data_IF_972723106649
#
_entry.id   IF_972723106649
#
_cell.length_a   1.000
_cell.length_b   1.000
_cell.length_c   1.000
_cell.angle_alpha   90.00
_cell.angle_beta   90.00
_cell.angle_gamma   90.00
#
_symmetry.space_group_name_H-M   'P 1'
#
loop_
_entity.id
_entity.type
_entity.pdbx_description
1 polymer ?
#
# COMPACT_ATOMS: atom_id res chain seq x y z
N UNK A 1 -24.87 -13.40 -12.62
CA UNK A 1 -24.85 -14.41 -13.23
C UNK A 1 -22.93 -14.68 -13.67
N UNK A 2 -22.61 -13.82 -13.86
CA UNK A 2 -21.17 -13.80 -14.00
C UNK A 2 -20.07 -13.45 -13.13
N UNK A 3 -20.82 -12.58 -11.80
CA UNK A 3 -19.82 -12.88 -10.47
C UNK A 3 -19.70 -13.88 -9.98
N UNK A 4 -21.20 -14.80 -10.10
CA UNK A 4 -20.84 -16.23 -9.55
C UNK A 4 -20.17 -17.18 -10.12
N UNK A 5 -20.01 -17.22 -11.40
CA UNK A 5 -18.89 -18.12 -12.38
C UNK A 5 -17.58 -17.60 -12.41
N UNK A 6 -17.13 -16.08 -11.94
CA UNK A 6 -15.42 -15.23 -11.52
C UNK A 6 -15.48 -16.38 -10.01
N UNK A 7 -16.20 -16.07 -8.84
CA UNK A 7 -15.96 -16.46 -7.57
C UNK A 7 -15.88 -18.18 -7.51
N UNK A 8 -16.43 -19.01 -8.48
CA UNK A 8 -16.85 -20.20 -8.42
C UNK A 8 -15.33 -20.77 -9.15
N UNK A 9 -14.79 -20.48 -10.57
CA UNK A 9 -13.84 -20.53 -11.51
C UNK A 9 -12.31 -20.26 -10.42
N UNK A 10 -12.83 -19.22 -9.47
CA UNK A 10 -11.07 -18.57 -8.49
C UNK A 10 -11.32 -20.18 -7.75
N UNK A 11 -12.25 -20.04 -6.77
CA UNK A 11 -12.30 -21.42 -5.91
C UNK A 11 -11.57 -22.77 -6.31
N UNK A 12 -12.45 -22.88 -7.47
CA UNK A 12 -11.78 -24.37 -7.67
C UNK A 12 -10.40 -24.35 -8.40
N UNK A 13 -9.48 -23.02 -9.24
CA UNK A 13 -8.34 -23.24 -9.50
C UNK A 13 -7.21 -23.30 -8.26
N UNK A 14 -8.27 -22.52 -7.46
CA UNK A 14 -7.32 -22.67 -5.88
C UNK A 14 -7.67 -24.00 -4.79
N UNK A 15 -8.81 -24.85 -5.19
CA UNK A 15 -8.48 -26.31 -4.83
C UNK A 15 -7.73 -27.15 -5.75
N UNK A 16 -7.92 -26.85 -6.88
CA UNK A 16 -6.84 -27.88 -8.12
C UNK A 16 -5.63 -27.71 -7.93
N UNK A 17 -5.22 -26.00 -7.16
CA UNK A 17 -3.75 -25.88 -7.23
C UNK A 17 -3.32 -26.81 -5.37
N UNK A 18 -4.69 -26.81 -4.32
CA UNK A 18 -4.45 -27.28 -3.41
C UNK A 18 -4.17 -28.83 -3.40
N UNK A 19 -4.76 -29.48 -4.54
CA UNK A 19 -4.75 -30.57 -4.63
C UNK A 19 -3.76 -31.35 -4.99
N UNK A 20 -2.79 -30.47 -6.54
CA UNK A 20 -2.03 -30.44 -6.99
C UNK A 20 -0.98 -30.73 -5.85
N UNK A 21 -1.01 -29.80 -4.69
CA UNK A 21 0.25 -29.98 -3.46
C UNK A 21 0.47 -31.25 -2.97
N UNK A 22 -0.47 -32.23 -3.31
CA UNK A 22 -0.39 -33.39 -2.38
C UNK A 22 0.41 -34.64 -3.50
N UNK A 23 0.58 -34.50 -4.28
CA UNK A 23 2.04 -34.74 -5.53
C UNK A 23 3.07 -34.97 -5.27
N UNK A 24 3.15 -33.63 -5.19
CA UNK A 24 4.65 -33.02 -4.88
C UNK A 24 5.32 -32.75 -3.50
N UNK A 25 4.17 -32.89 -2.65
CA UNK A 25 4.39 -31.88 -0.64
C UNK A 25 4.69 -33.77 -0.45
N UNK A 26 4.59 -34.65 -0.88
CA UNK A 26 5.02 -36.19 -0.10
C UNK A 26 6.49 -36.22 -0.18
N UNK A 27 7.12 -36.16 -1.30
CA UNK A 27 8.74 -36.05 -1.38
C UNK A 27 9.77 -34.75 -1.35
N UNK A 28 9.27 -34.18 -1.16
CA UNK A 28 10.04 -32.64 -1.49
C UNK A 28 10.71 -31.70 -0.23
N UNK A 29 8.83 -31.13 0.06
CA UNK A 29 9.35 -29.84 1.48
C UNK A 29 9.29 -31.03 2.77
N UNK A 30 9.00 -32.03 3.06
CA UNK A 30 9.29 -32.39 4.26
C UNK A 30 10.30 -34.19 4.49
N UNK A 31 10.50 -34.35 3.72
CA UNK A 31 11.46 -35.63 3.52
C UNK A 31 12.58 -35.37 4.43
N UNK A 32 12.90 -36.53 5.38
CA UNK A 32 13.83 -36.60 6.28
C UNK A 32 14.64 -36.54 6.13
N UNK A 33 15.45 -36.10 5.18
CA UNK A 33 17.12 -35.40 4.89
C UNK A 33 17.37 -34.92 5.53
N UNK A 34 18.52 -35.56 6.57
CA UNK A 34 18.92 -34.85 7.95
C UNK A 34 19.33 -33.72 7.56
N UNK A 35 18.63 -32.62 8.60
CA UNK A 35 19.34 -31.26 8.67
C UNK A 35 20.21 -30.47 8.71
N UNK A 36 21.19 -31.14 7.95
CA UNK A 36 22.89 -31.26 7.89
C UNK A 36 23.58 -29.91 7.53
N UNK A 37 22.31 -28.72 7.11
CA UNK A 37 23.34 -27.63 6.96
C UNK A 37 22.35 -26.11 6.70
N UNK A 38 21.46 -26.00 7.49
CA UNK A 38 20.71 -25.17 8.03
C UNK A 38 21.82 -23.56 7.89
N UNK A 39 21.20 -22.79 7.34
CA UNK A 39 21.71 -21.44 7.87
C UNK A 39 21.24 -20.61 7.78
N UNK A 40 21.06 -19.03 8.40
CA UNK A 40 20.05 -17.65 8.68
C UNK A 40 20.99 -16.65 7.95
N UNK A 41 20.10 -15.87 7.12
CA UNK A 41 20.43 -14.15 7.08
C UNK A 41 20.15 -13.56 7.74
N UNK A 42 20.80 -12.58 8.35
CA UNK A 42 20.18 -10.97 8.83
C UNK A 42 20.61 -9.89 8.21
N UNK A 43 19.59 -9.23 7.40
CA UNK A 43 19.16 -8.49 6.19
C UNK A 43 18.93 -7.21 6.77
N UNK A 44 19.39 -6.07 5.92
CA UNK A 44 18.94 -4.81 5.84
C UNK A 44 19.07 -3.65 4.39
N UNK A 45 17.77 -3.57 4.09
CA UNK A 45 17.16 -3.58 2.86
C UNK A 45 16.43 -1.72 3.01
N UNK A 46 16.06 -1.60 1.86
CA UNK A 46 15.31 -0.41 1.48
C UNK A 46 15.02 0.07 0.16
N UNK A 47 14.14 0.41 -0.20
CA UNK A 47 13.27 0.48 -1.37
C UNK A 47 12.15 1.56 -1.90
N UNK A 48 11.60 1.48 -2.64
CA UNK A 48 10.18 2.11 -3.17
C UNK A 48 9.31 1.78 -2.40
N UNK A 49 8.17 2.49 -2.30
CA UNK A 49 6.67 1.88 -2.06
C UNK A 49 5.33 2.60 -2.84
N UNK A 50 4.41 2.11 -2.90
CA UNK A 50 3.63 2.55 -3.97
C UNK A 50 1.89 1.84 -3.62
N UNK A 51 1.39 3.32 -2.94
CA UNK A 51 0.10 3.30 -3.17
C UNK A 51 -0.98 2.76 -4.35
N UNK A 52 -2.05 2.00 -3.78
CA UNK A 52 -2.81 1.75 -4.61
C UNK A 52 -4.59 1.74 -4.24
N UNK A 53 -5.79 2.33 -4.27
CA UNK A 53 -6.84 2.80 -3.84
C UNK A 53 -7.47 3.85 -4.50
N UNK A 54 -8.24 4.52 -4.00
CA UNK A 54 -8.61 5.84 -3.78
C UNK A 54 -8.16 6.65 -4.77
N UNK A 55 -6.99 7.03 -4.20
CA UNK A 55 -6.34 8.46 -4.61
C UNK A 55 -4.98 8.00 -5.83
N UNK A 56 -4.97 6.60 -6.17
CA UNK A 56 -4.10 5.80 -6.95
C UNK A 56 -4.88 4.78 -7.52
N UNK A 57 -5.74 5.11 -8.53
CA UNK A 57 -6.83 3.76 -8.94
C UNK A 57 -6.27 2.53 -10.02
N UNK A 58 -6.52 1.56 -9.70
CA UNK A 58 -6.21 0.60 -10.16
C UNK A 58 -5.96 0.36 -11.84
N UNK A 59 -6.99 1.03 -11.89
CA UNK A 59 -7.39 1.14 -13.98
C UNK A 59 -6.15 2.00 -14.20
N UNK A 60 -5.63 2.79 -13.35
CA UNK A 60 -4.02 3.56 -13.69
C UNK A 60 -3.00 3.20 -13.32
N UNK A 61 -2.55 1.83 -12.60
CA UNK A 61 -1.94 1.15 -11.67
C UNK A 61 -0.55 1.58 -12.36
N UNK A 62 -0.24 1.52 -13.87
CA UNK A 62 1.10 2.05 -14.48
C UNK A 62 0.73 3.81 -14.04
N UNK A 63 0.58 4.54 -13.80
CA UNK A 63 0.94 5.57 -13.20
C UNK A 63 0.75 6.02 -11.66
N UNK A 64 0.65 4.63 -11.16
CA UNK A 64 0.54 4.53 -9.66
C UNK A 64 2.21 4.16 -9.33
N UNK A 65 2.94 3.68 -9.92
CA UNK A 65 4.60 3.57 -10.02
C UNK A 65 5.02 4.39 -9.73
N UNK A 66 5.05 5.28 -10.47
CA UNK A 66 5.52 6.73 -10.83
C UNK A 66 5.42 7.92 -10.00
N UNK A 67 4.11 7.68 -10.11
CA UNK A 67 3.38 9.06 -9.33
C UNK A 67 3.29 8.83 -7.92
N UNK A 68 3.60 10.02 -6.84
CA UNK A 68 3.17 9.68 -5.41
C UNK A 68 4.69 8.47 -4.76
N UNK A 69 5.32 8.03 -5.32
CA UNK A 69 6.68 6.77 -5.00
C UNK A 69 7.09 7.57 -3.74
N UNK A 70 7.39 6.88 -2.76
CA UNK A 70 8.11 7.01 -1.44
C UNK A 70 8.91 6.21 -1.03
N UNK A 71 9.73 6.02 0.09
CA UNK A 71 10.68 5.06 0.40
C UNK A 71 10.36 4.34 1.48
N UNK A 72 10.88 3.28 1.58
CA UNK A 72 10.99 1.86 2.49
C UNK A 72 12.10 1.16 3.42
N UNK A 73 11.83 1.33 4.66
CA UNK A 73 13.50 0.47 5.17
C UNK A 73 12.83 -0.40 5.53
N UNK A 74 13.93 -1.67 5.54
CA UNK A 74 13.80 -3.03 6.04
C UNK A 74 14.78 -3.39 6.85
N UNK A 75 14.27 -4.24 7.79
CA UNK A 75 15.40 -5.82 8.63
C UNK A 75 14.50 -6.83 8.50
N UNK A 76 14.90 -8.10 8.23
CA UNK A 76 15.09 -9.51 7.95
C UNK A 76 16.03 -10.35 8.73
N UNK A 77 15.02 -11.59 9.49
CA UNK A 77 15.90 -12.27 9.54
C UNK A 77 15.35 -13.64 9.07
N UNK A 78 15.83 -14.54 8.04
CA UNK A 78 16.01 -15.42 7.41
C UNK A 78 16.50 -16.74 7.43
N UNK A 79 15.62 -17.74 8.22
CA UNK A 79 15.85 -19.45 8.48
C UNK A 79 16.10 -19.84 7.29
N UNK A 80 16.84 -20.67 6.49
CA UNK A 80 16.71 -21.98 5.38
C UNK A 80 16.60 -23.40 6.15
N UNK A 81 15.10 -23.43 5.66
CA UNK A 81 14.74 -25.10 6.61
C UNK A 81 15.02 -25.77 5.68
N UNK A 82 14.96 -26.15 4.46
CA UNK A 82 15.54 -26.97 3.18
C UNK A 82 16.08 -26.19 2.17
N UNK A 83 17.03 -27.51 1.52
CA UNK A 83 17.51 -25.82 0.09
C UNK A 83 16.43 -25.43 -0.67
N UNK A 84 14.62 -25.43 -0.70
CA UNK A 84 14.09 -24.93 -1.44
C UNK A 84 12.90 -24.46 -0.83
N UNK A 85 13.21 -24.58 0.93
CA UNK A 85 12.51 -23.34 1.63
C UNK A 85 12.99 -22.28 2.90
N UNK A 86 12.37 -21.94 3.19
CA UNK A 86 12.97 -20.84 4.08
C UNK A 86 11.71 -20.14 4.98
N UNK A 87 11.75 -19.48 6.80
CA UNK A 87 11.34 -19.07 7.12
C UNK A 87 12.00 -17.52 7.07
N UNK A 88 11.08 -16.30 7.02
CA UNK A 88 11.73 -14.87 7.57
C UNK A 88 10.71 -14.30 8.29
N UNK A 89 11.22 -13.65 9.04
CA UNK A 89 10.66 -12.90 9.73
C UNK A 89 11.25 -11.37 9.64
N UNK A 90 10.22 -10.32 9.47
CA UNK A 90 10.99 -9.04 8.34
C UNK A 90 9.99 -8.05 9.16
N UNK A 91 10.66 -6.58 9.93
CA UNK A 91 9.92 -5.57 10.65
C UNK A 91 10.61 -4.24 9.00
N UNK A 92 9.15 -3.97 8.41
CA UNK A 92 9.96 -2.59 7.46
C UNK A 92 8.71 -1.77 8.35
N UNK A 93 9.37 -0.38 7.57
CA UNK A 93 8.88 1.40 7.68
C UNK A 93 8.94 1.54 6.56
N UNK A 94 7.48 1.95 5.93
CA UNK A 94 7.24 2.23 4.59
C UNK A 94 6.34 3.44 4.94
N UNK A 95 6.42 4.88 3.92
CA UNK A 95 5.55 5.43 4.13
C UNK A 95 5.14 5.51 2.97
N UNK A 96 3.52 5.57 2.53
CA UNK A 96 2.76 5.85 1.44
C UNK A 96 2.12 7.17 1.48
N UNK A 97 1.48 7.60 -0.12
CA UNK A 97 1.27 8.66 -0.02
C UNK A 97 0.20 8.57 -1.42
N UNK A 98 -0.82 9.39 -1.38
CA UNK A 98 -1.88 9.86 -2.55
C UNK A 98 -1.90 11.00 -2.39
N UNK A 99 -1.91 11.73 -4.07
CA UNK A 99 -2.72 13.07 -3.98
C UNK A 99 -3.29 13.13 -5.60
N UNK A 100 -4.37 13.23 -5.35
CA UNK A 100 -5.43 13.70 -6.43
C UNK A 100 -5.00 14.56 -7.61
N UNK A 101 -4.61 15.66 -6.61
CA UNK A 101 -4.12 16.92 -7.83
C UNK A 101 -2.75 16.56 -8.70
N UNK A 102 -1.71 15.83 -8.19
CA UNK A 102 -0.77 14.97 -8.29
C UNK A 102 -0.58 13.82 -9.45
N UNK A 103 -1.92 13.01 -9.16
CA UNK A 103 -2.22 12.11 -10.37
C UNK A 103 -3.10 12.64 -11.47
N UNK A 104 -3.74 13.76 -11.21
CA UNK A 104 -4.62 13.78 -12.38
C UNK A 104 -4.67 15.50 -13.21
N UNK A 105 -3.55 15.97 -12.36
CA UNK A 105 -2.88 17.34 -13.52
C UNK A 105 -2.61 17.19 -14.81
N UNK A 106 -1.98 16.19 -15.01
CA UNK A 106 -1.69 15.50 -16.41
C UNK A 106 -2.63 15.00 -17.77
N UNK A 107 -3.60 14.96 -16.47
CA UNK A 107 -4.82 14.01 -17.52
C UNK A 107 -6.25 14.60 -17.07
N UNK A 108 -6.38 15.37 -17.02
CA UNK A 108 -8.12 16.15 -16.66
C UNK A 108 -9.30 15.27 -17.50
N UNK A 109 -8.81 15.14 -18.77
CA UNK A 109 -10.12 14.11 -19.74
C UNK A 109 -10.28 13.26 -18.69
N UNK A 110 -9.32 12.34 -18.42
CA UNK A 110 -10.37 10.87 -17.67
C UNK A 110 -10.11 11.04 -16.43
N UNK A 111 -9.65 12.15 -15.20
CA UNK A 111 -9.17 12.00 -13.97
C UNK A 111 -9.85 13.47 -13.23
N UNK A 112 -10.97 13.92 -14.27
CA UNK A 112 -11.29 15.22 -13.50
C UNK A 112 -11.82 15.41 -12.41
N UNK A 113 -12.99 14.26 -11.95
CA UNK A 113 -13.39 14.02 -10.39
C UNK A 113 -12.23 13.94 -9.87
N UNK A 114 -11.14 12.95 -9.86
CA UNK A 114 -10.29 13.19 -8.90
C UNK A 114 -9.70 14.55 -9.22
N UNK A 115 -9.19 15.07 -9.74
CA UNK A 115 -8.76 16.43 -9.55
C UNK A 115 -9.77 17.69 -8.99
N UNK A 116 -10.85 17.65 -9.07
CA UNK A 116 -11.77 18.21 -8.41
C UNK A 116 -11.97 17.75 -6.96
N UNK A 117 -11.76 16.77 -6.37
CA UNK A 117 -11.87 16.13 -5.51
C UNK A 117 -10.95 16.82 -4.79
N UNK A 118 -9.61 16.65 -4.87
CA UNK A 118 -8.26 17.46 -4.34
C UNK A 118 -7.92 16.96 -2.59
N UNK A 119 -8.14 15.65 -2.64
CA UNK A 119 -7.33 14.54 -1.54
C UNK A 119 -6.39 14.44 -1.85
N UNK A 120 -5.66 14.16 0.11
CA UNK A 120 -4.09 13.69 -0.44
C UNK A 120 -4.12 13.47 1.47
N UNK A 121 -3.17 12.12 1.19
CA UNK A 121 -2.82 11.67 2.29
C UNK A 121 -1.19 11.65 2.18
N UNK A 122 -0.77 11.19 3.28
CA UNK A 122 0.64 10.52 3.88
C UNK A 122 0.48 9.56 5.05
N UNK A 123 0.64 8.79 4.79
CA UNK A 123 0.60 7.47 5.97
C UNK A 123 1.76 6.66 5.95
N UNK A 124 2.49 6.17 6.86
CA UNK A 124 3.63 6.11 7.63
C UNK A 124 3.27 4.49 8.63
N UNK A 125 3.45 4.09 7.85
CA UNK A 125 3.51 2.27 8.04
C UNK A 125 4.39 1.82 8.80
N UNK A 126 4.43 0.83 10.11
CA UNK A 126 5.29 -0.19 10.47
C UNK A 126 4.58 -1.47 10.28
N UNK A 127 5.31 -2.31 9.59
CA UNK A 127 5.04 -3.55 9.31
C UNK A 127 5.63 -4.79 10.03
N UNK A 128 5.05 -5.64 10.61
CA UNK A 128 6.05 -6.97 11.15
C UNK A 128 5.35 -7.75 10.27
N UNK A 129 5.89 -8.97 9.85
CA UNK A 129 5.57 -10.09 8.92
C UNK A 129 6.21 -11.11 8.99
N UNK A 130 5.41 -12.75 8.92
CA UNK A 130 5.86 -13.89 8.43
C UNK A 130 6.08 -14.07 7.69
N UNK A 131 6.33 -14.74 6.84
CA UNK A 131 6.96 -15.52 5.20
C UNK A 131 7.52 -16.42 5.34
N UNK A 132 7.31 -17.28 4.71
CA UNK A 132 7.50 -18.38 3.50
C UNK A 132 8.17 -18.06 2.72
N UNK A 133 9.12 -18.30 2.13
CA UNK A 133 9.93 -18.22 0.69
C UNK A 133 9.97 -19.60 0.26
N UNK A 134 9.91 -20.01 -1.01
CA UNK A 134 10.19 -20.75 -1.67
C UNK A 134 11.43 -20.62 -3.07
N UNK A 135 11.87 -21.13 -2.62
CA UNK A 135 12.68 -21.00 -4.31
C UNK A 135 12.17 -22.01 -5.48
N UNK A 136 12.73 -20.98 -6.80
CA UNK A 136 11.90 -21.80 -7.98
C UNK A 136 12.58 -22.59 -8.54
N UNK A 137 14.00 -22.22 -8.24
CA UNK A 137 15.26 -23.31 -8.98
C UNK A 137 15.57 -24.14 -8.20
N UNK A 138 16.30 -25.28 -8.50
CA UNK A 138 16.54 -26.32 -6.79
C UNK A 138 17.85 -25.88 -7.22
N UNK A 139 18.25 -26.02 -5.82
CA UNK A 139 19.65 -25.96 -4.98
C UNK A 139 20.76 -27.36 -4.83
N UNK A 140 21.57 -27.30 -5.92
CA UNK A 140 22.47 -28.65 -5.31
C UNK A 140 23.52 -28.69 -4.36
N UNK A 141 23.92 -27.29 -3.88
CA UNK A 141 24.89 -27.28 -2.70
C UNK A 141 24.32 -27.16 -1.75
N UNK A 142 25.39 -27.65 -0.72
CA UNK A 142 24.78 -28.05 0.60
C UNK A 142 25.22 -26.95 1.85
N UNK A 143 24.40 -25.99 1.87
CA UNK A 143 24.46 -24.92 3.54
C UNK A 143 25.28 -23.92 3.23
N UNK A 144 25.24 -22.83 3.75
CA UNK A 144 25.99 -21.87 3.60
C UNK A 144 26.85 -21.72 2.28
N UNK A 145 27.68 -22.45 2.56
CA UNK A 145 28.75 -22.81 1.29
C UNK A 145 28.65 -22.95 -0.26
N UNK A 146 27.64 -23.85 0.22
CA UNK A 146 27.36 -24.23 -1.16
C UNK A 146 25.53 -23.57 -2.15
N UNK A 147 25.76 -22.10 -1.22
CA UNK A 147 24.35 -21.50 -2.10
C UNK A 147 24.71 -21.29 -3.06
N UNK A 148 23.56 -21.12 -4.08
CA UNK A 148 23.71 -20.79 -5.79
C UNK A 148 24.34 -19.50 -6.11
N UNK A 149 24.82 -18.93 -6.90
CA UNK A 149 24.70 -17.70 -7.29
C UNK A 149 23.56 -16.71 -7.55
N UNK A 150 22.48 -16.91 -7.93
CA UNK A 150 21.38 -16.80 -8.40
C UNK A 150 20.27 -17.88 -7.51
N UNK A 151 19.24 -17.32 -7.02
CA UNK A 151 18.39 -17.74 -7.10
C UNK A 151 17.08 -17.00 -7.06
N UNK A 152 16.20 -17.02 -7.94
CA UNK A 152 15.54 -16.63 -7.38
C UNK A 152 14.30 -17.49 -6.72
N UNK A 153 12.70 -16.51 -6.31
CA UNK A 153 12.06 -17.38 -5.02
C UNK A 153 10.77 -16.24 -5.06
N UNK A 154 9.58 -16.93 -4.18
CA UNK A 154 8.69 -16.59 -4.33
C UNK A 154 8.19 -16.53 -2.72
N UNK A 155 7.66 -15.72 -2.31
CA UNK A 155 7.41 -15.30 -0.63
C UNK A 155 5.88 -15.07 -0.52
N UNK A 156 5.25 -15.71 0.63
CA UNK A 156 3.83 -15.67 0.73
C UNK A 156 4.09 -15.65 2.32
N UNK A 157 2.92 -14.85 2.99
CA UNK A 157 3.11 -14.58 4.70
C UNK A 157 1.57 -13.93 5.16
N UNK A 158 1.79 -13.87 6.33
CA UNK A 158 0.95 -12.92 7.22
C UNK A 158 1.48 -12.00 8.11
N UNK A 159 0.86 -10.87 8.45
CA UNK A 159 1.68 -9.58 9.04
C UNK A 159 0.45 -9.11 9.36
N UNK A 160 1.01 -7.86 10.75
CA UNK A 160 -0.11 -6.87 11.33
C UNK A 160 0.99 -5.46 10.30
N UNK A 161 0.18 -4.79 9.83
CA UNK A 161 0.65 -2.79 9.97
C UNK A 161 -0.03 -2.27 10.95
N UNK A 162 0.74 -1.29 11.57
CA UNK A 162 0.28 -0.47 12.31
C UNK A 162 0.77 0.98 11.30
N UNK A 163 -0.50 1.68 11.30
CA UNK A 163 -0.69 3.59 10.12
C UNK A 163 -1.48 4.41 11.18
N UNK A 164 -1.56 5.26 10.24
CA UNK A 164 -1.90 6.29 10.98
C UNK A 164 -2.28 7.49 9.59
N UNK A 165 -2.68 7.46 8.79
CA UNK A 165 -3.33 8.09 7.60
C UNK A 165 -3.31 10.11 8.37
N UNK A 166 -2.55 10.72 7.31
CA UNK A 166 -2.46 12.23 7.63
C UNK A 166 -2.74 13.04 6.52
N UNK A 167 -3.43 14.34 6.46
CA UNK A 167 -3.50 15.65 5.46
C UNK A 167 -2.66 16.72 6.07
N UNK A 168 -2.44 17.30 5.22
CA UNK A 168 -2.36 18.67 5.46
C UNK A 168 -3.64 19.59 5.10
N UNK A 169 -3.89 20.38 6.70
CA UNK A 169 -5.20 21.96 5.86
C UNK A 169 -4.67 22.17 4.40
N UNK A 170 -6.01 23.15 4.06
CA UNK A 170 -5.67 23.94 2.80
C UNK A 170 -4.49 25.10 3.39
N UNK A 171 -3.51 25.19 2.07
CA UNK A 171 -2.33 25.96 2.26
C UNK A 171 -3.25 27.20 2.66
N UNK A 172 -2.35 28.09 2.95
CA UNK A 172 -2.85 29.72 3.90
C UNK A 172 -1.36 30.53 3.86
N UNK A 173 -1.99 31.63 3.86
CA UNK A 173 -0.68 32.72 3.23
C UNK A 173 -0.49 33.11 5.32
N UNK A 174 0.19 32.20 6.16
CA UNK A 174 0.42 32.65 7.30
C UNK A 174 2.50 32.78 7.36
N UNK A 175 3.41 32.26 6.38
CA UNK A 175 4.62 33.00 6.20
C UNK A 175 4.80 34.38 6.94
N UNK A 176 6.00 34.47 7.18
CA UNK A 176 6.74 35.50 8.04
C UNK A 176 6.24 37.14 7.43
N UNK A 177 6.17 36.60 5.79
CA UNK A 177 6.01 38.13 5.25
C UNK A 177 4.25 37.69 4.34
N UNK A 178 3.01 37.07 5.31
CA UNK A 178 2.45 36.75 4.41
C UNK A 178 2.59 35.56 3.12
N UNK A 179 3.68 34.85 3.28
CA UNK A 179 3.53 34.16 2.04
C UNK A 179 3.08 32.61 2.37
N UNK A 180 2.48 31.97 0.89
CA UNK A 180 1.39 30.73 1.05
C UNK A 180 2.16 29.77 1.79
N UNK A 181 1.70 29.03 2.60
CA UNK A 181 2.57 28.30 3.50
C UNK A 181 1.86 26.89 3.36
N UNK A 182 2.86 25.74 3.57
CA UNK A 182 2.49 24.51 4.12
C UNK A 182 1.50 24.53 5.68
N UNK A 183 0.44 23.71 5.47
CA UNK A 183 -0.19 23.70 7.19
C UNK A 183 0.71 22.41 7.49
N UNK A 184 0.59 22.31 8.79
CA UNK A 184 0.48 20.75 9.74
C UNK A 184 0.19 19.56 9.27
N UNK A 185 0.81 18.29 9.46
CA UNK A 185 0.17 17.17 9.06
C UNK A 185 -0.42 16.94 10.31
N UNK A 186 -1.99 16.65 10.08
CA UNK A 186 -3.02 16.29 11.03
C UNK A 186 -3.45 14.69 10.67
N UNK A 187 -3.70 14.15 11.88
CA UNK A 187 -4.24 12.73 11.53
C UNK A 187 -5.92 12.35 11.45
N UNK A 188 -5.98 11.93 10.34
CA UNK A 188 -7.54 11.65 9.68
C UNK A 188 -8.65 11.04 10.44
N UNK A 189 -8.17 9.87 11.12
CA UNK A 189 -9.23 9.06 12.02
C UNK A 189 -9.75 9.63 12.59
N UNK A 190 -9.67 10.99 13.70
CA UNK A 190 -10.58 11.20 14.73
C UNK A 190 -11.30 12.39 13.89
N UNK A 191 -11.09 12.91 12.77
CA UNK A 191 -11.82 14.19 12.26
C UNK A 191 -12.86 13.00 11.41
N UNK A 192 -13.13 12.03 11.06
CA UNK A 192 -14.01 11.07 10.62
C UNK A 192 -14.50 11.86 9.39
N UNK A 193 -13.86 11.51 8.32
CA UNK A 193 -13.74 12.69 7.30
C UNK A 193 -14.66 11.71 5.95
N UNK A 194 -15.12 10.33 6.28
CA UNK A 194 -15.88 9.46 5.60
C UNK A 194 -17.21 9.05 6.02
N UNK A 195 -17.33 9.64 7.29
CA UNK A 195 -18.90 9.30 8.22
C UNK A 195 -18.70 8.19 9.22
N UNK A 196 -17.28 7.79 9.55
CA UNK A 196 -17.13 6.44 10.28
C UNK A 196 -17.82 7.03 11.96
N UNK A 197 -18.47 5.75 11.57
CA UNK A 197 -19.06 5.82 12.63
C UNK A 197 -20.40 7.23 13.40
N UNK A 198 -20.66 8.11 12.26
CA UNK A 198 -21.85 8.55 12.16
C UNK A 198 -23.44 8.24 12.29
N UNK A 199 -23.78 8.88 12.73
CA UNK A 199 -25.50 8.47 12.74
C UNK A 199 -25.68 8.62 11.04
N UNK A 200 -26.30 7.59 10.58
CA UNK A 200 -26.78 7.38 9.48
C UNK A 200 -26.40 6.90 8.44
N UNK A 201 -25.15 6.82 8.59
CA UNK A 201 -23.48 5.90 7.98
C UNK A 201 -23.35 4.83 7.84
N UNK A 202 -23.12 4.13 7.30
CA UNK A 202 -22.79 2.39 7.58
C UNK A 202 -21.66 1.77 7.87
N UNK A 203 -20.03 2.93 7.46
CA UNK A 203 -19.28 2.87 7.71
C UNK A 203 -18.64 3.21 9.14
N UNK A 204 -17.67 1.79 9.63
CA UNK A 204 -17.53 2.29 10.90
C UNK A 204 -16.21 2.69 11.09
N UNK A 205 -15.46 2.96 12.33
CA UNK A 205 -14.47 3.60 12.73
C UNK A 205 -13.37 2.54 12.37
N UNK A 206 -12.66 2.81 11.56
CA UNK A 206 -11.17 1.71 11.09
C UNK A 206 -10.44 1.51 12.96
N UNK A 207 -9.74 0.17 12.77
CA UNK A 207 -8.32 0.07 13.65
C UNK A 207 -7.17 0.73 13.15
N UNK A 208 -6.41 1.24 13.63
CA UNK A 208 -4.68 1.63 13.38
C UNK A 208 -3.80 0.43 13.06
N UNK A 209 -4.49 -0.42 13.52
CA UNK A 209 -3.02 -2.17 13.31
C UNK A 209 -4.26 -2.23 12.74
N UNK A 210 -3.67 -3.21 11.31
CA UNK A 210 -4.63 -4.42 10.43
C UNK A 210 -4.11 -5.00 10.50
N UNK A 211 -4.31 -6.52 9.50
CA UNK A 211 -3.68 -7.18 8.86
C UNK A 211 -3.42 -7.21 7.60
N UNK A 212 -2.52 -7.79 7.02
CA UNK A 212 -1.62 -7.60 5.64
C UNK A 212 -1.23 -9.27 5.57
N UNK A 213 -1.16 -9.69 4.15
CA UNK A 213 -0.95 -10.51 3.36
C UNK A 213 -0.07 -10.15 2.05
N UNK A 214 1.53 -10.25 2.51
CA UNK A 214 2.37 -10.15 1.50
C UNK A 214 2.60 -11.23 0.93
N UNK A 215 2.42 -10.98 -0.70
CA UNK A 215 3.26 -11.81 -1.81
C UNK A 215 4.18 -11.28 -2.35
N UNK A 216 5.72 -12.02 -2.49
CA UNK A 216 6.76 -10.63 -3.30
C UNK A 216 7.30 -12.57 -4.09
N UNK A 217 7.56 -11.60 -5.25
CA UNK A 217 8.69 -12.45 -5.91
C UNK A 217 10.26 -11.67 -5.96
N UNK A 218 11.04 -12.43 -5.94
CA UNK A 218 12.65 -11.86 -5.59
C UNK A 218 13.59 -12.58 -6.28
N UNK A 219 14.99 -11.92 -6.38
CA UNK A 219 16.35 -13.21 -6.34
C UNK A 219 17.07 -12.39 -5.26
N UNK A 220 18.24 -13.72 -5.05
CA UNK A 220 18.81 -13.45 -3.93
C UNK A 220 19.91 -13.95 -5.26
N UNK A 221 21.36 -13.10 -4.79
CA UNK A 221 22.41 -12.88 -5.62
C UNK A 221 23.53 -13.04 -4.64
N UNK A 222 24.43 -14.08 -4.79
CA UNK A 222 25.22 -14.57 -4.07
C UNK A 222 26.83 -13.33 -3.98
N UNK A 223 26.72 -12.40 -3.37
CA UNK A 223 28.31 -11.68 -3.18
C UNK A 223 29.41 -12.59 -2.98
N UNK A 224 29.32 -13.20 -2.01
CA UNK A 224 30.18 -13.73 -1.45
C UNK A 224 29.74 -14.72 -0.44
N UNK A 225 31.06 -15.10 0.46
CA UNK A 225 30.77 -16.43 1.73
C UNK A 225 30.11 -16.18 2.37
N UNK A 226 30.07 -14.73 3.12
CA UNK A 226 29.45 -14.21 3.97
C UNK A 226 28.24 -13.08 3.48
N UNK A 227 28.25 -12.77 2.53
CA UNK A 227 27.24 -11.68 1.64
C UNK A 227 26.23 -12.14 0.75
N UNK A 228 24.92 -12.03 1.24
CA UNK A 228 24.24 -12.13 -0.38
C UNK A 228 23.28 -10.78 -0.56
N UNK A 229 22.93 -10.33 -1.81
CA UNK A 229 21.78 -9.30 -2.08
C UNK A 229 20.64 -9.58 -2.50
N UNK A 230 19.69 -9.03 -2.44
CA UNK A 230 18.44 -9.22 -2.78
C UNK A 230 17.30 -8.22 -3.27
N UNK A 231 16.92 -8.52 -4.47
CA UNK A 231 15.74 -7.58 -5.34
C UNK A 231 14.78 -8.11 -4.79
N UNK A 232 14.09 -7.36 -4.49
CA UNK A 232 12.89 -7.91 -4.09
C UNK A 232 11.39 -7.11 -4.62
N UNK A 233 10.60 -7.17 -5.50
CA UNK A 233 8.82 -6.99 -5.53
C UNK A 233 7.83 -7.42 -4.48
N UNK A 234 6.74 -6.90 -3.31
CA UNK A 234 6.08 -7.41 -2.97
C UNK A 234 5.07 -6.85 -3.03
N UNK A 235 3.53 -7.38 -3.65
CA UNK A 235 2.19 -7.02 -3.60
C UNK A 235 1.53 -6.94 -1.71
N UNK A 236 1.16 -6.10 -0.70
CA UNK A 236 0.65 -6.46 0.08
C UNK A 236 -1.03 -6.15 0.01
N UNK A 237 -1.58 -6.95 0.15
CA UNK A 237 -2.75 -7.20 0.08
C UNK A 237 -3.73 -6.77 1.63
N UNK A 238 -4.39 -6.21 1.83
CA UNK A 238 -5.07 -5.52 2.95
C UNK A 238 -6.65 -5.99 3.03
N UNK A 239 -7.41 -6.17 3.86
CA UNK A 239 -8.70 -6.51 4.06
C UNK A 239 -9.11 -5.57 4.00
N UNK A 240 -9.00 -4.21 4.23
CA UNK A 240 -9.42 -2.89 4.72
C UNK A 240 -9.39 -1.67 3.19
N UNK A 241 -9.87 -0.81 3.62
CA UNK A 241 -10.09 0.63 2.58
C UNK A 241 -10.01 1.86 3.46
N UNK A 242 -9.54 1.48 4.06
CA UNK A 242 -8.74 3.17 4.67
C UNK A 242 -6.95 3.69 5.09
N UNK A 243 -6.71 3.08 4.18
CA UNK A 243 -4.85 3.17 4.12
C UNK A 243 -5.21 5.12 3.52
N UNK A 244 -5.68 5.23 2.79
CA UNK A 244 -6.03 6.95 2.64
C UNK A 244 -6.77 7.67 3.35
N UNK A 245 -7.64 6.89 4.38
CA UNK A 245 -8.64 7.55 5.17
C UNK A 245 -9.67 7.51 4.34
N UNK A 246 -10.05 7.13 3.03
CA UNK A 246 -11.23 7.25 2.18
C UNK A 246 -11.42 5.65 2.10
N UNK A 247 -13.01 5.57 2.06
CA UNK A 247 -13.82 4.57 1.70
C UNK A 247 -14.99 4.86 0.99
N UNK A 248 -16.01 3.60 0.53
CA UNK A 248 -16.89 3.56 0.14
C UNK A 248 -18.19 4.47 0.28
N UNK A 249 -18.08 5.08 1.28
CA UNK A 249 -19.07 6.01 1.60
C UNK A 249 -19.49 7.04 0.81
N UNK A 250 -20.58 7.44 1.00
CA UNK A 250 -21.25 8.55 1.10
C UNK A 250 -20.49 10.22 1.32
N UNK A 251 -20.79 10.91 0.50
CA UNK A 251 -19.76 12.68 1.30
C UNK A 251 -20.59 12.67 2.56
N UNK A 252 -19.95 12.90 3.81
CA UNK A 252 -21.05 13.58 5.21
C UNK A 252 -21.37 14.67 5.27
N UNK A 253 -22.60 14.88 5.77
CA UNK A 253 -23.02 16.27 5.63
C UNK A 253 -22.11 17.36 6.59
N UNK A 254 -22.01 18.39 6.08
CA UNK A 254 -20.89 19.17 6.51
C UNK A 254 -21.24 19.87 7.95
N UNK A 255 -22.79 19.73 8.47
CA UNK A 255 -23.14 19.94 9.70
C UNK A 255 -22.66 18.90 10.85
N UNK A 256 -23.21 17.69 10.51
CA UNK A 256 -23.00 16.60 10.91
C UNK A 256 -21.68 16.15 11.34
N UNK A 257 -20.37 16.68 10.11
CA UNK A 257 -18.96 16.79 10.54
C UNK A 257 -18.29 17.78 11.45
N UNK A 258 -19.09 18.63 11.39
CA UNK A 258 -18.80 20.03 12.25
C UNK A 258 -19.67 19.26 13.73
N UNK A 259 -20.12 18.80 13.66
CA UNK A 259 -20.73 18.36 15.40
C UNK A 259 -19.75 17.34 15.77
N UNK A 260 -18.76 17.05 15.61
CA UNK A 260 -17.94 15.72 15.88
C UNK A 260 -16.71 16.34 16.08
N UNK A 261 -16.16 17.02 14.65
CA UNK A 261 -14.55 17.62 14.85
C UNK A 261 -14.31 19.06 14.62
N UNK A 262 -15.72 19.87 14.51
CA UNK A 262 -15.37 20.76 14.21
C UNK A 262 -15.55 21.40 12.53
N UNK A 263 -15.33 22.48 12.35
CA UNK A 263 -15.12 22.66 11.02
C UNK A 263 -13.97 21.93 10.40
N UNK A 264 -12.71 21.90 11.17
CA UNK A 264 -11.55 20.92 10.65
C UNK A 264 -11.84 19.46 10.22
N UNK A 265 -13.26 19.08 10.61
CA UNK A 265 -13.99 17.34 9.41
C UNK A 265 -14.29 18.09 8.55
N UNK A 266 -15.02 18.65 8.23
CA UNK A 266 -15.79 19.41 6.70
C UNK A 266 -14.57 19.62 6.07
N UNK A 267 -13.87 20.61 6.47
CA UNK A 267 -12.58 21.17 5.77
C UNK A 267 -11.93 19.93 4.98
N UNK A 268 -11.39 18.79 6.10
CA UNK A 268 -10.82 17.44 5.32
C UNK A 268 -11.21 17.09 4.97
N UNK A 269 -12.73 17.10 4.76
CA UNK A 269 -13.85 15.63 3.76
C UNK A 269 -13.92 16.75 2.22
N UNK A 270 -14.24 18.29 2.46
CA UNK A 270 -14.40 18.73 1.07
C UNK A 270 -13.80 20.00 0.86
N UNK A 271 -12.89 19.24 0.04
CA UNK A 271 -11.28 19.77 -0.56
C UNK A 271 -11.56 20.90 -1.98
N UNK A 272 -12.46 20.77 -2.27
CA UNK A 272 -12.84 21.13 -4.10
C UNK A 272 -12.67 22.23 -4.53
N UNK A 273 -12.76 23.62 -3.39
CA UNK A 273 -13.39 24.52 -3.11
C UNK A 273 -11.37 25.26 -3.17
N UNK A 274 -10.44 24.37 -2.79
CA UNK A 274 -9.33 24.61 -2.38
C UNK A 274 -8.49 25.34 -3.80
N UNK A 275 -8.50 26.29 -3.35
CA UNK A 275 -7.43 27.30 -4.22
C UNK A 275 -5.82 26.74 -4.81
N UNK A 276 -5.40 26.33 -3.96
CA UNK A 276 -4.17 25.76 -3.88
C UNK A 276 -4.20 24.69 -3.56
N UNK A 277 -3.07 23.53 -4.46
CA UNK A 277 -2.57 22.59 -3.46
C UNK A 277 -2.20 22.46 -2.10
N UNK A 278 -2.28 21.73 -1.43
CA UNK A 278 -1.81 21.78 0.27
C UNK A 278 -0.97 21.24 -0.09
N UNK A 279 0.42 20.53 -0.92
CA UNK A 279 1.08 19.61 -1.17
C UNK A 279 2.18 20.61 -2.01
N UNK A 280 1.83 20.78 -2.72
CA UNK A 280 2.71 21.35 -3.98
C UNK A 280 2.51 23.27 -3.97
N UNK A 281 1.59 23.89 -2.97
CA UNK A 281 1.15 24.94 -3.15
C UNK A 281 1.16 25.84 -4.43
N UNK A 282 0.58 25.07 -5.38
CA UNK A 282 0.01 25.39 -6.96
C UNK A 282 -1.30 25.75 -7.11
N UNK A 283 -1.29 26.82 -7.61
CA UNK A 283 -2.88 27.34 -7.98
C UNK A 283 -3.23 26.83 -8.60
N UNK A 284 -4.55 26.25 -8.24
CA UNK A 284 -5.41 25.19 -9.44
C UNK A 284 -6.36 25.52 -10.33
N UNK A 285 -6.62 26.95 -10.61
CA UNK A 285 -7.58 27.91 -10.87
C UNK A 285 -7.91 27.69 -12.02
N UNK A 286 -6.93 27.45 -12.91
CA UNK A 286 -6.87 27.81 -14.47
C UNK A 286 -6.88 26.09 -15.18
N UNK A 287 -6.80 25.32 -14.27
CA UNK A 287 -7.17 23.89 -14.83
C UNK A 287 -9.08 23.69 -14.19
N UNK A 288 -9.13 24.56 -12.71
CA UNK A 288 -10.20 24.36 -11.99
C UNK A 288 -11.76 23.99 -12.88
N UNK A 289 -11.92 25.27 -13.65
CA UNK A 289 -12.54 25.48 -14.77
C UNK A 289 -12.60 24.63 -15.96
N UNK A 290 -11.75 23.77 -16.12
CA UNK A 290 -11.85 22.57 -17.32
C UNK A 290 -11.62 21.67 -16.41
N UNK A 291 -11.42 21.00 -15.34
CA UNK A 291 -11.40 19.88 -14.74
C UNK A 291 -13.32 20.04 -14.78
N UNK A 292 -13.85 20.97 -13.89
CA UNK A 292 -15.52 21.44 -13.78
C UNK A 292 -16.16 21.00 -14.95
N UNK A 293 -15.94 21.49 -15.91
CA UNK A 293 -16.45 21.60 -17.50
C UNK A 293 -16.64 19.97 -17.90
N UNK A 294 -15.71 19.49 -17.73
CA UNK A 294 -15.01 17.97 -18.03
C UNK A 294 -15.93 17.09 -17.20
N UNK A 295 -16.27 17.15 -16.16
CA UNK A 295 -16.50 16.71 -15.23
C UNK A 295 -18.21 16.56 -15.17
N UNK A 296 -18.61 17.86 -15.47
CA UNK A 296 -20.14 17.57 -15.66
C UNK A 296 -20.93 16.93 -17.37
N UNK A 297 -19.89 17.25 -18.33
CA UNK A 297 -20.05 16.52 -19.20
C UNK A 297 -20.53 14.81 -19.22
N UNK A 298 -19.92 14.56 -18.36
CA UNK A 298 -19.83 12.57 -17.72
C UNK A 298 -20.55 12.78 -17.04
N UNK A 299 -21.04 13.20 -15.75
CA UNK A 299 -21.97 12.83 -14.91
C UNK A 299 -23.39 13.90 -14.72
N UNK A 300 -23.25 15.11 -14.83
CA UNK A 300 -24.12 15.69 -14.92
C UNK A 300 -24.82 16.11 -16.29
N UNK A 301 -26.27 16.50 -16.46
CA UNK A 301 -26.84 16.58 -17.66
C UNK A 301 -25.70 18.31 -17.84
N UNK A 302 -26.05 18.15 -19.32
CA UNK A 302 -24.95 19.32 -19.85
C UNK A 302 -25.61 20.73 -19.23
N UNK A 303 -26.54 20.83 -19.42
CA UNK A 303 -27.02 22.06 -18.78
C UNK A 303 -27.14 22.36 -17.27
N UNK A 304 -26.43 22.38 -16.49
CA UNK A 304 -25.40 22.88 -15.40
C UNK A 304 -24.15 22.97 -15.66
N UNK A 305 -24.23 24.48 -15.19
CA UNK A 305 -22.97 25.43 -15.49
C UNK A 305 -21.90 24.92 -14.26
N UNK A 306 -20.57 24.85 -14.28
CA UNK A 306 -20.06 24.68 -13.28
C UNK A 306 -20.05 26.12 -12.24
N UNK A 307 -20.65 25.12 -11.01
CA UNK A 307 -20.28 26.03 -9.92
C UNK A 307 -18.79 26.05 -9.22
N UNK A 308 -18.47 27.23 -8.50
CA UNK A 308 -17.39 26.80 -7.95
C UNK A 308 -18.00 26.85 -6.19
N UNK A 309 -18.83 26.01 -6.22
CA UNK A 309 -19.12 25.49 -4.79
C UNK A 309 -19.00 24.19 -4.65
N UNK A 310 -17.97 23.57 -4.10
CA UNK A 310 -17.56 22.37 -3.82
C UNK A 310 -18.87 20.68 -4.02
N UNK A 311 -19.45 21.33 -3.04
CA UNK A 311 -21.13 20.72 -2.98
C UNK A 311 -22.01 20.45 -4.26
N UNK A 312 -22.07 21.55 -5.41
CA UNK A 312 -22.38 21.16 -6.39
C UNK A 312 -21.96 20.23 -7.25
N UNK A 313 -20.54 20.45 -6.86
CA UNK A 313 -19.48 19.21 -7.99
C UNK A 313 -19.78 18.03 -6.49
N UNK A 314 -19.66 17.73 -5.48
CA UNK A 314 -19.08 16.84 -4.90
C UNK A 314 -20.42 16.89 -3.52
N UNK A 315 -21.78 16.66 -4.26
CA UNK A 315 -22.63 16.82 -2.91
C UNK A 315 -22.87 15.51 -1.85
N UNK A 316 -23.19 15.73 -0.93
CA UNK A 316 -22.88 14.89 0.53
C UNK A 316 -23.70 13.70 0.41
N UNK A 317 -24.54 13.35 -0.78
CA UNK A 317 -25.17 12.44 -0.92
C UNK A 317 -24.01 11.40 -2.30
N UNK A 318 -22.54 11.70 -2.73
CA UNK A 318 -21.97 11.30 -3.90
C UNK A 318 -21.24 10.91 -2.96
N UNK A 319 -20.60 9.36 -3.63
CA UNK A 319 -19.79 8.39 -3.19
C UNK A 319 -18.08 9.43 -3.28
N UNK A 320 -17.77 8.88 -2.07
CA UNK A 320 -16.35 10.07 -1.64
C UNK A 320 -15.18 9.11 -2.73
N UNK A 321 -15.25 7.67 -2.55
CA UNK A 321 -14.28 6.36 -2.58
C UNK A 321 -14.99 5.66 -3.18
N UNK A 322 -14.41 4.58 -3.87
CA UNK A 322 -14.42 3.35 -4.75
C UNK A 322 -14.96 1.90 -3.47
N UNK A 323 -16.36 1.35 -4.04
CA UNK A 323 -15.57 -0.19 -3.14
C UNK A 323 -14.59 -0.96 -3.66
N UNK A 324 -13.25 -0.47 -3.91
CA UNK A 324 -11.71 -1.37 -4.26
C UNK A 324 -11.08 -0.95 -2.73
N UNK A 325 -11.00 -2.54 -2.23
CA UNK A 325 -9.52 -2.36 -1.26
C UNK A 325 -8.32 -1.45 -1.65
N UNK A 326 -7.93 -0.99 -0.91
CA UNK A 326 -6.61 -0.22 -0.85
C UNK A 326 -5.64 -1.80 -0.96
N UNK A 327 -4.54 -1.05 -1.45
CA UNK A 327 -3.53 -2.30 -1.05
C UNK A 327 -1.76 -1.43 -1.44
N UNK A 328 -0.76 -1.65 -1.21
CA UNK A 328 0.55 -1.29 -1.54
C UNK A 328 1.31 -2.45 -1.89
N UNK A 329 2.50 -1.64 -2.92
CA UNK A 329 3.36 -2.49 -3.01
C UNK A 329 4.99 -1.83 -2.59
N UNK A 330 6.13 -2.80 -1.94
CA UNK A 330 7.25 -2.45 -1.46
C UNK A 330 8.17 -3.29 -2.62
N UNK A 331 8.85 -2.32 -3.67
CA UNK A 331 10.31 -2.71 -3.85
C UNK A 331 11.44 -2.93 -2.71
N UNK A 332 12.05 -3.61 -2.62
CA UNK A 332 13.42 -3.93 -1.49
C UNK A 332 14.06 -4.09 -2.09
N UNK A 333 15.48 -3.81 -1.70
CA UNK A 333 16.76 -4.21 -1.87
C UNK A 333 18.07 -4.28 -0.96
N UNK A 334 18.05 -5.68 -0.35
CA UNK A 334 18.46 -6.62 0.79
C UNK A 334 20.00 -6.38 0.62
N UNK A 335 20.77 -6.38 1.71
CA UNK A 335 21.83 -7.06 2.03
C UNK A 335 22.07 -7.53 3.20
N UNK A 336 22.32 -9.00 2.85
CA UNK A 336 22.14 -10.13 4.33
C UNK A 336 23.33 -10.20 4.65
N UNK A 337 23.88 -10.38 5.83
CA UNK A 337 24.82 -11.36 6.43
C UNK A 337 24.31 -12.80 6.60
N UNK A 338 25.14 -13.80 6.37
CA UNK A 338 25.03 -14.96 6.28
C UNK A 338 25.80 -15.64 7.60
N UNK A 339 24.84 -16.24 8.62
CA UNK A 339 24.87 -16.65 9.52
C UNK A 339 25.79 -18.09 9.65
N UNK A 340 26.48 -18.12 9.75
CA UNK A 340 27.32 -19.89 9.38
C UNK A 340 26.74 -20.75 10.59
N UNK A 341 26.34 -22.20 10.48
CA UNK A 341 26.37 -22.63 11.72
C UNK A 341 27.68 -23.56 12.18
N UNK A 342 28.89 -23.20 11.91
CA UNK A 342 29.88 -23.63 12.19
C UNK A 342 29.81 -23.58 13.80
N UNK A 343 29.51 -24.67 14.83
CA UNK A 343 29.58 -25.20 15.76
C UNK A 343 31.27 -26.10 16.15
N UNK A 344 32.22 -25.26 16.18
CA UNK A 344 33.12 -25.84 16.43
C UNK A 344 32.92 -26.37 17.80
N UNK A 345 32.92 -28.16 17.46
CA UNK A 345 33.10 -28.61 18.82
C UNK A 345 34.46 -28.37 19.09
N UNK A 346 34.70 -28.49 20.19
CA UNK A 346 36.01 -28.50 20.99
C UNK A 346 36.73 -29.91 20.80
N UNK A 347 37.88 -30.23 20.61
CA UNK A 347 38.61 -31.32 20.19
C UNK A 347 38.75 -32.25 22.05
N UNK A 348 37.90 -33.20 21.74
CA UNK A 348 37.62 -34.12 22.89
C UNK A 348 38.90 -34.69 23.33
N UNK A 349 39.78 -34.13 24.54
CA UNK A 349 41.04 -34.44 24.86
C UNK A 349 40.82 -35.93 25.48
#
# INVERSE_FOLDING_TARGET
>A
MINHIKNTLFLTICFLAFQSSNLFAQKGLFSRQKVVNQYATVGIGGGSSHYFGDLAPYSYAYYGLYTNVRWNGSMNYTRFLTPNAAARVSFSYARLAGDDYNFSQKNLEKMAGNYLRNLHFRNDLQEFTLSGLFNILPQYGKGAKGRSAMMPYVAIGVGLYGHNPKARAAADFTGPNGELEKQPWTSLKPLRTSGQGLPGYSTKPYSLVQPVMPIAIGIRLKINQNFDFTAEAGFRLTPFDYLDDVGSGEYPAKSLLASVGGNQSADFSYRAGETYSALKLTNRGAQYKQAAETHAKVQVSPTIAPSNNPESIYPYSSSRGSKRIDSYILTQFTISYVLSNNIKCPPIR
#
